data_IF_571993159690
#
_entry.id   IF_571993159690
#
_cell.length_a   1.000
_cell.length_b   1.000
_cell.length_c   1.000
_cell.angle_alpha   90.00
_cell.angle_beta   90.00
_cell.angle_gamma   90.00
#
_symmetry.space_group_name_H-M   'P 1'
#
loop_
_entity.id
_entity.type
_entity.pdbx_description
1 polymer ?
#
# COMPACT_ATOMS: atom_id res chain seq x y z
N UNK A 1 -7.89 -10.30 -19.67
CA UNK A 1 -7.34 -9.40 -19.16
C UNK A 1 -7.71 -9.44 -17.88
N UNK A 2 -7.54 -9.70 -17.13
CA UNK A 2 -8.04 -9.62 -15.79
C UNK A 2 -8.54 -8.62 -15.10
N UNK A 3 -9.96 -8.39 -14.93
CA UNK A 3 -10.70 -6.89 -14.25
C UNK A 3 -9.86 -6.16 -12.96
N UNK A 4 -9.19 -7.30 -12.17
CA UNK A 4 -8.22 -6.47 -11.34
C UNK A 4 -6.89 -5.73 -12.08
N UNK A 5 -6.29 -6.50 -13.25
CA UNK A 5 -5.35 -5.33 -13.71
C UNK A 5 -6.16 -4.83 -14.55
N UNK A 6 -7.45 -4.02 -14.81
CA UNK A 6 -7.83 -2.86 -15.24
C UNK A 6 -8.02 -1.42 -13.88
N UNK A 7 -8.05 -2.30 -13.01
CA UNK A 7 -8.31 -1.16 -11.84
C UNK A 7 -6.83 -0.54 -11.34
N UNK A 8 -5.84 -1.29 -12.12
CA UNK A 8 -4.37 -0.68 -11.79
C UNK A 8 -3.84 -0.41 -12.69
N UNK A 9 -3.54 -0.54 -14.01
CA UNK A 9 -3.72 0.08 -15.22
C UNK A 9 -3.39 1.89 -15.32
N UNK A 10 -4.13 2.61 -14.73
CA UNK A 10 -3.78 4.02 -14.56
C UNK A 10 -2.53 3.88 -13.99
N UNK A 11 -2.48 3.11 -12.61
CA UNK A 11 -1.03 3.26 -11.79
C UNK A 11 0.19 3.18 -12.98
N UNK A 12 0.30 2.65 -13.77
CA UNK A 12 1.06 2.28 -14.73
C UNK A 12 2.42 1.84 -14.31
N UNK A 13 2.10 0.66 -13.34
CA UNK A 13 3.63 -0.10 -12.54
C UNK A 13 3.37 -0.94 -13.54
N UNK A 14 4.61 -1.63 -13.52
CA UNK A 14 5.62 -2.55 -14.27
C UNK A 14 6.64 -3.40 -13.40
N UNK A 15 6.97 -4.42 -13.83
CA UNK A 15 8.03 -5.90 -13.23
C UNK A 15 9.03 -5.09 -13.30
N UNK A 16 10.05 -3.69 -14.00
CA UNK A 16 10.83 -3.14 -13.60
C UNK A 16 10.40 -2.30 -12.63
N UNK A 17 9.29 -1.17 -12.23
CA UNK A 17 9.77 -0.39 -11.12
C UNK A 17 9.05 -1.32 -10.02
N UNK A 18 9.29 -2.63 -9.76
CA UNK A 18 9.12 -3.62 -8.41
C UNK A 18 9.96 -4.16 -8.05
N UNK A 19 11.27 -4.23 -8.80
CA UNK A 19 12.31 -4.95 -8.69
C UNK A 19 12.88 -6.21 -9.61
N UNK A 20 12.25 -5.94 -10.90
CA UNK A 20 11.92 -6.93 -11.77
C UNK A 20 11.00 -8.21 -11.80
N UNK A 21 11.55 -9.13 -12.56
CA UNK A 21 10.38 -10.69 -12.92
C UNK A 21 10.47 -11.36 -11.40
N UNK A 22 9.58 -12.14 -11.56
CA UNK A 22 9.46 -13.64 -10.79
C UNK A 22 10.41 -14.16 -10.28
N UNK A 23 10.69 -14.38 -9.54
CA UNK A 23 11.74 -14.98 -8.71
C UNK A 23 11.68 -16.79 -9.40
N UNK A 24 12.55 -17.27 -10.04
CA UNK A 24 12.69 -18.94 -10.24
C UNK A 24 11.90 -19.65 -9.74
N UNK A 25 11.55 -19.53 -8.42
CA UNK A 25 10.33 -20.98 -7.89
C UNK A 25 9.89 -20.22 -7.13
N UNK A 26 9.39 -18.81 -8.01
CA UNK A 26 7.81 -18.70 -6.89
C UNK A 26 5.88 -18.28 -8.39
N UNK A 27 5.32 -18.81 -7.91
CA UNK A 27 4.12 -19.07 -8.54
C UNK A 27 3.90 -17.14 -9.35
N UNK A 28 4.09 -16.45 -8.07
CA UNK A 28 3.29 -15.11 -8.73
C UNK A 28 4.59 -14.14 -8.77
N UNK A 29 4.45 -13.22 -10.07
CA UNK A 29 5.24 -11.88 -10.15
C UNK A 29 5.20 -11.08 -8.98
N UNK A 30 5.84 -10.05 -8.97
CA UNK A 30 6.60 -9.02 -8.53
C UNK A 30 5.05 -8.19 -8.21
N UNK A 31 4.77 -7.67 -9.44
CA UNK A 31 3.78 -6.95 -10.01
C UNK A 31 2.27 -7.77 -9.69
N UNK A 32 2.15 -8.72 -9.30
CA UNK A 32 0.87 -9.50 -8.79
C UNK A 32 0.83 -9.69 -7.67
N UNK A 33 2.17 -9.79 -6.63
CA UNK A 33 2.27 -9.98 -5.16
C UNK A 33 2.19 -8.03 -4.77
N UNK A 34 2.31 -7.01 -5.78
CA UNK A 34 1.77 -6.08 -4.92
C UNK A 34 0.28 -5.37 -5.65
N UNK A 35 0.03 -6.15 -6.43
CA UNK A 35 -1.68 -5.85 -6.71
C UNK A 35 -2.37 -6.89 -5.89
N UNK A 36 -1.98 -8.14 -5.33
CA UNK A 36 -2.33 -8.56 -3.77
C UNK A 36 -2.69 -7.68 -2.95
N UNK A 37 -1.20 -7.45 -2.50
CA UNK A 37 -1.12 -6.04 -1.50
C UNK A 37 -2.15 -4.69 -1.68
N UNK A 38 -2.30 -4.32 -2.32
CA UNK A 38 -3.27 -3.38 -2.60
C UNK A 38 -4.64 -3.61 -2.51
N UNK A 39 -5.03 -4.97 -3.10
CA UNK A 39 -6.48 -5.24 -2.72
C UNK A 39 -6.58 -5.81 -1.42
N UNK A 40 -5.89 -6.11 -0.72
CA UNK A 40 -5.85 -7.06 0.77
C UNK A 40 -7.02 -6.31 1.70
N UNK A 41 -6.52 -4.64 1.53
CA UNK A 41 -7.46 -4.45 2.72
C UNK A 41 -9.12 -4.54 2.27
N UNK A 42 -9.25 -4.59 0.93
CA UNK A 42 -10.66 -4.81 0.40
C UNK A 42 -11.55 -5.70 0.70
N UNK A 43 -10.72 -7.30 0.63
CA UNK A 43 -10.69 -8.71 0.72
C UNK A 43 -10.59 -9.94 1.94
N UNK A 44 -9.51 -9.33 2.77
CA UNK A 44 -9.12 -9.78 3.60
C UNK A 44 -9.04 -8.73 5.38
N UNK A 45 -10.05 -9.90 6.19
CA UNK A 45 -10.42 -9.07 7.33
C UNK A 45 -9.34 -8.23 8.30
N UNK A 46 -8.08 -9.49 7.96
CA UNK A 46 -6.60 -9.43 9.53
C UNK A 46 -5.50 -9.58 9.04
N UNK A 47 -5.09 -8.43 7.39
CA UNK A 47 -3.36 -9.19 6.66
C UNK A 47 -3.23 -10.60 6.05
N UNK A 48 -1.84 -10.01 6.17
CA UNK A 48 -1.54 -11.66 5.54
C UNK A 48 -1.15 -12.48 6.03
N UNK A 49 -1.49 -12.76 7.48
CA UNK A 49 -1.29 -13.61 8.16
C UNK A 49 -2.66 -14.63 7.81
N UNK A 50 -3.63 -14.16 7.44
CA UNK A 50 -5.17 -14.88 7.37
C UNK A 50 -5.01 -14.60 5.09
N UNK A 51 -4.23 -14.81 4.97
CA UNK A 51 -4.14 -14.50 3.41
C UNK A 51 -4.70 -16.20 2.47
N UNK A 52 -4.17 -17.02 3.45
CA UNK A 52 -4.29 -18.33 3.41
C UNK A 52 -5.82 -18.84 3.51
N UNK A 53 -6.57 -18.03 3.89
CA UNK A 53 -8.26 -18.31 4.10
C UNK A 53 -8.65 -17.50 3.26
N UNK A 54 -7.79 -16.37 2.58
CA UNK A 54 -8.82 -15.68 1.73
C UNK A 54 -9.76 -16.04 0.71
N UNK A 55 -10.38 -15.44 -0.01
CA UNK A 55 -10.76 -15.77 -1.23
C UNK A 55 -9.46 -15.50 -2.23
N UNK A 56 -8.75 -14.28 -2.19
CA UNK A 56 -7.15 -13.92 -2.61
C UNK A 56 -6.42 -15.40 -3.36
N UNK A 57 -6.38 -15.95 -2.28
CA UNK A 57 -5.98 -17.10 -2.26
C UNK A 57 -6.24 -18.19 -3.18
N UNK A 58 -7.96 -18.55 -2.81
CA UNK A 58 -8.12 -19.25 -3.56
C UNK A 58 -8.17 -19.01 -5.31
N UNK A 59 -8.29 -17.73 -5.75
CA UNK A 59 -7.67 -17.01 -7.26
C UNK A 59 -6.52 -17.31 -7.61
N UNK A 60 -5.54 -16.69 -6.40
CA UNK A 60 -3.99 -16.32 -7.30
C UNK A 60 -3.28 -17.66 -6.43
N UNK A 61 -3.46 -18.12 -5.99
CA UNK A 61 -2.71 -19.13 -4.97
C UNK A 61 -1.60 -18.23 -4.50
N UNK A 62 -0.55 -19.07 -3.69
CA UNK A 62 0.53 -18.58 -3.05
C UNK A 62 0.36 -18.92 -1.48
N UNK A 63 1.29 -18.09 -0.98
CA UNK A 63 1.60 -18.44 0.73
C UNK A 63 1.88 -17.02 1.28
N UNK A 64 1.79 -16.89 2.30
CA UNK A 64 1.97 -15.71 3.47
C UNK A 64 3.45 -15.04 3.22
N UNK A 65 3.88 -16.22 3.12
CA UNK A 65 6.05 -15.52 2.91
C UNK A 65 6.20 -15.00 1.74
N UNK A 66 5.46 -15.19 0.67
CA UNK A 66 5.82 -14.24 -0.70
C UNK A 66 5.69 -13.10 -0.33
N UNK A 67 4.77 -12.43 0.20
CA UNK A 67 4.36 -10.84 0.84
C UNK A 67 5.49 -10.15 1.91
N UNK A 68 5.40 -11.36 2.65
CA UNK A 68 6.98 -11.12 3.63
C UNK A 68 8.22 -10.18 2.50
N UNK A 69 8.34 -11.76 1.78
CA UNK A 69 9.64 -11.49 0.77
C UNK A 69 9.86 -10.31 0.04
N UNK A 70 8.33 -10.42 -0.39
CA UNK A 70 8.36 -9.00 -1.35
C UNK A 70 8.70 -7.38 -0.87
N UNK A 71 8.21 -7.53 0.58
CA UNK A 71 8.38 -6.28 1.46
C UNK A 71 9.54 -6.38 1.86
N UNK A 72 9.85 -6.95 2.11
CA UNK A 72 11.96 -7.11 2.81
C UNK A 72 12.68 -6.73 1.31
N UNK A 73 12.26 -6.44 -0.06
CA UNK A 73 13.17 -6.12 -1.05
C UNK A 73 13.65 -5.07 -0.81
N UNK A 74 15.11 -4.96 -0.34
CA UNK A 74 15.86 -3.62 -0.33
C UNK A 74 16.08 -3.08 -1.65
N UNK A 75 16.07 -2.82 -2.80
CA UNK A 75 16.05 -2.82 -3.84
C UNK A 75 14.85 -1.90 -4.63
N UNK A 76 13.71 -2.28 -4.02
CA UNK A 76 12.33 -1.60 -4.11
C UNK A 76 12.43 -0.36 -3.75
N UNK A 77 12.53 0.82 -4.54
CA UNK A 77 12.36 2.17 -4.02
C UNK A 77 10.67 2.88 -3.60
N UNK A 78 10.46 2.17 -2.74
CA UNK A 78 9.38 2.44 -1.91
C UNK A 78 8.44 3.68 -1.93
N UNK A 79 9.58 4.51 -1.70
CA UNK A 79 9.05 6.61 -1.77
C UNK A 79 9.07 6.68 -2.49
N UNK A 80 9.98 6.07 -4.34
CA UNK A 80 9.30 6.59 -5.36
C UNK A 80 8.15 5.80 -5.79
N UNK A 81 7.84 4.74 -5.22
CA UNK A 81 6.53 3.67 -5.39
C UNK A 81 5.75 4.69 -5.50
N UNK A 82 5.68 5.03 -4.01
CA UNK A 82 4.72 6.05 -3.20
C UNK A 82 4.46 7.46 -3.85
N UNK A 83 5.22 8.10 -4.41
CA UNK A 83 5.23 9.02 -5.07
C UNK A 83 4.82 9.27 -6.51
N UNK A 84 4.93 8.35 -6.91
CA UNK A 84 4.53 8.05 -8.21
C UNK A 84 2.82 7.80 -8.33
N UNK A 85 2.48 6.81 -7.33
CA UNK A 85 0.99 6.07 -7.46
C UNK A 85 0.12 7.71 -6.93
N UNK A 86 0.83 8.83 -6.10
CA UNK A 86 0.36 9.85 -5.75
C UNK A 86 0.09 10.78 -6.62
N UNK A 87 1.23 11.05 -7.78
CA UNK A 87 1.14 12.05 -8.48
C UNK A 87 0.24 11.26 -9.65
N UNK A 88 0.52 9.84 -10.07
CA UNK A 88 -0.69 9.56 -10.82
C UNK A 88 -2.11 9.32 -10.62
N UNK A 89 -2.89 9.57 -9.28
CA UNK A 89 -3.78 9.36 -8.49
C UNK A 89 -4.58 11.07 -8.58
N UNK A 90 -3.63 12.06 -8.72
CA UNK A 90 -4.00 13.48 -8.23
C UNK A 90 -4.35 14.00 -10.02
N UNK A 91 -3.61 12.93 -10.77
CA UNK A 91 -3.70 13.74 -12.45
C UNK A 91 -4.54 12.91 -12.79
N UNK A 92 -5.20 11.74 -12.50
CA UNK A 92 -6.43 11.07 -12.39
C UNK A 92 -7.77 12.04 -11.87
N UNK A 93 -7.57 12.09 -11.34
CA UNK A 93 -8.59 13.29 -10.38
C UNK A 93 -8.90 14.27 -11.00
N UNK A 94 -7.74 14.92 -11.26
CA UNK A 94 -7.72 16.61 -11.62
C UNK A 94 -7.92 16.46 -13.40
N UNK A 95 -7.94 15.25 -13.86
CA UNK A 95 -8.41 15.35 -15.69
C UNK A 95 -10.19 14.90 -15.29
N UNK A 96 -10.74 14.53 -14.32
CA UNK A 96 -12.05 14.49 -14.44
C UNK A 96 -13.10 15.48 -14.59
N UNK A 97 -13.94 15.57 -15.58
CA UNK A 97 -14.49 17.13 -16.22
C UNK A 97 -15.43 17.54 -15.11
N UNK A 98 -15.72 16.72 -14.01
CA UNK A 98 -15.84 17.21 -12.64
C UNK A 98 -15.80 18.40 -12.06
N UNK A 99 -14.51 18.01 -11.89
CA UNK A 99 -13.34 18.58 -11.26
C UNK A 99 -12.76 19.83 -11.59
N UNK A 100 -12.76 19.54 -12.94
CA UNK A 100 -12.03 20.90 -13.78
C UNK A 100 -13.37 22.06 -13.59
N UNK A 101 -14.78 21.76 -13.31
CA UNK A 101 -15.96 22.86 -13.15
C UNK A 101 -15.87 23.60 -12.02
N UNK A 102 -15.84 23.13 -11.03
CA UNK A 102 -15.77 22.79 -9.69
C UNK A 102 -14.66 24.14 -9.56
N UNK A 103 -15.20 25.25 -9.67
CA UNK A 103 -14.19 26.74 -8.76
C UNK A 103 -13.65 26.27 -7.00
N UNK A 104 -13.72 25.25 -7.02
CA UNK A 104 -13.30 25.12 -5.42
C UNK A 104 -11.96 25.13 -5.53
N UNK A 105 -11.33 25.80 -4.44
CA UNK A 105 -9.67 26.09 -4.13
C UNK A 105 -9.31 24.75 -3.80
N UNK A 106 -7.91 24.15 -4.49
CA UNK A 106 -7.25 23.00 -3.57
C UNK A 106 -6.70 23.36 -2.47
N UNK A 107 -6.58 22.94 -1.54
CA UNK A 107 -6.46 22.48 -0.14
C UNK A 107 -5.86 21.25 0.59
N UNK A 108 -4.94 21.57 0.60
CA UNK A 108 -4.14 20.59 1.18
C UNK A 108 -4.06 20.68 3.06
N UNK A 109 -4.72 19.44 3.08
CA UNK A 109 -4.54 18.42 4.52
C UNK A 109 -3.48 18.09 5.13
N UNK A 110 -2.58 18.83 6.44
CA UNK A 110 -1.60 17.92 6.71
C UNK A 110 -2.65 17.09 7.99
N UNK A 111 -2.49 16.25 7.86
CA UNK A 111 -2.53 15.74 9.31
C UNK A 111 -1.75 14.22 9.66
N UNK A 112 -1.70 14.49 11.41
CA UNK A 112 -1.25 13.37 12.22
C UNK A 112 -2.07 12.27 12.10
N UNK A 113 -1.48 10.77 12.28
CA UNK A 113 -1.89 9.50 12.69
C UNK A 113 -1.17 8.74 13.40
N UNK A 114 -1.63 8.25 14.88
CA UNK A 114 -0.57 7.34 15.70
C UNK A 114 -1.57 6.04 15.21
N UNK A 115 -0.01 5.53 15.02
CA UNK A 115 0.47 3.90 14.38
C UNK A 115 0.49 3.05 15.77
N UNK A 116 -0.32 2.83 16.55
CA UNK A 116 0.21 1.68 18.03
C UNK A 116 0.49 0.30 16.92
N UNK A 117 1.78 0.14 18.15
CA UNK A 117 2.24 -1.04 17.67
C UNK A 117 2.45 -1.84 19.05
N UNK A 118 2.82 -3.40 19.40
CA UNK A 118 3.06 -3.90 20.00
C UNK A 118 4.57 -4.48 20.41
N UNK A 119 5.27 -4.64 19.32
CA UNK A 119 6.69 -5.34 19.13
C UNK A 119 7.74 -3.84 19.84
N UNK A 120 8.58 -4.28 20.31
CA UNK A 120 9.53 -3.37 21.20
C UNK A 120 10.86 -3.69 20.02
N UNK A 121 10.96 -4.19 19.37
CA UNK A 121 12.04 -4.52 18.29
C UNK A 121 12.44 -4.12 16.94
N UNK A 122 11.27 -2.68 16.98
CA UNK A 122 10.95 -2.04 15.31
C UNK A 122 11.77 -1.10 15.77
N UNK A 123 12.39 -0.85 14.09
CA UNK A 123 13.14 0.48 14.09
C UNK A 123 12.47 1.84 14.27
N UNK A 124 13.25 2.54 14.40
CA UNK A 124 12.85 3.92 15.22
C UNK A 124 11.61 3.81 15.98
N UNK A 125 10.84 2.59 16.50
CA UNK A 125 9.87 2.90 17.64
C UNK A 125 9.77 4.01 18.70
N UNK A 126 9.04 4.22 19.04
CA UNK A 126 9.11 5.71 19.95
C UNK A 126 7.78 5.28 20.59
N UNK A 127 7.84 6.32 22.06
CA UNK A 127 6.53 6.21 22.84
C UNK A 127 5.98 7.45 21.89
N UNK A 128 4.80 7.29 21.68
CA UNK A 128 4.28 8.88 21.25
C UNK A 128 2.57 9.11 21.82
N UNK A 129 2.47 10.20 22.13
CA UNK A 129 1.05 10.40 22.66
C UNK A 129 0.00 10.38 21.81
N UNK A 130 -1.23 9.69 22.51
CA UNK A 130 -2.01 9.58 21.09
C UNK A 130 -3.52 10.22 22.22
N UNK A 131 -3.71 11.44 21.47
CA UNK A 131 -4.97 12.65 21.94
C UNK A 131 -6.14 11.68 21.99
N UNK A 132 -6.45 10.49 21.17
CA UNK A 132 -7.59 9.89 21.16
C UNK A 132 -7.60 8.88 22.28
N UNK A 133 -6.61 8.13 22.57
CA UNK A 133 -6.73 7.39 24.19
C UNK A 133 -5.99 8.36 25.55
N UNK A 134 -5.43 10.03 25.34
CA UNK A 134 -5.20 10.32 26.57
C UNK A 134 -3.72 9.55 27.08
N UNK A 135 -2.95 8.97 26.43
CA UNK A 135 -2.08 8.55 27.31
C UNK A 135 -1.02 7.98 25.96
N UNK A 136 0.12 7.75 26.46
CA UNK A 136 1.50 7.59 25.61
C UNK A 136 1.07 6.02 25.45
N UNK A 137 1.35 6.02 23.77
CA UNK A 137 1.25 4.47 23.18
C UNK A 137 2.30 4.37 22.45
N UNK A 138 3.21 3.11 22.17
CA UNK A 138 4.44 2.72 21.63
C UNK A 138 3.54 2.28 20.06
N UNK A 139 4.49 3.15 19.25
CA UNK A 139 4.55 3.30 18.12
C UNK A 139 4.93 4.43 17.53
N UNK A 140 4.58 4.86 15.98
CA UNK A 140 5.08 5.88 14.68
C UNK A 140 3.82 6.55 15.07
N UNK A 141 3.92 7.87 14.42
CA UNK A 141 3.79 8.99 13.94
C UNK A 141 3.49 9.19 13.15
N UNK A 142 2.40 8.68 11.84
CA UNK A 142 2.21 9.18 10.44
C UNK A 142 1.95 10.31 9.97
N UNK A 143 2.42 11.21 9.21
CA UNK A 143 2.03 12.61 8.46
C UNK A 143 1.56 12.42 7.60
N UNK A 144 0.23 12.04 7.29
CA UNK A 144 -0.72 12.10 5.89
C UNK A 144 -1.06 13.50 5.04
N UNK A 145 -0.70 13.63 4.17
CA UNK A 145 -0.83 14.85 3.27
C UNK A 145 -1.85 14.65 2.46
N UNK A 146 -3.25 14.85 2.40
CA UNK A 146 -4.09 14.68 1.13
C UNK A 146 -4.65 15.73 0.06
#
# INVERSE_FOLDING_TARGET
MDMFSSLLVPLRFDNRSLGGNKRSNCQLTNLQVFQLIVLMPFFAKKGFSHYEDSILNRMFGGRKDVFYSFMAQDHINWRWLIYRMSVTLASYITCRKDFRKSHLPAVLIADDSALPKTGLRMEAIGKIFSHVHQKCILGYKALMLC
#
